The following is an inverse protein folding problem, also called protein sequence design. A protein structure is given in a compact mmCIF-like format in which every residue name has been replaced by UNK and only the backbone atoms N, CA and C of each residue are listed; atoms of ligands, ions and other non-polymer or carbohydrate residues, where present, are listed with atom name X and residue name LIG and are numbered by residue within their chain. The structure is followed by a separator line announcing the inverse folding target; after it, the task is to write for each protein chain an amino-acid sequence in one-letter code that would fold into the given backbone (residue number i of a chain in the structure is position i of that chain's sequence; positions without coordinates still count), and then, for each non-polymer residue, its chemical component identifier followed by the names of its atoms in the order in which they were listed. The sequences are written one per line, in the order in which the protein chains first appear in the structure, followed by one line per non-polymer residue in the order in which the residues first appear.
data_IF_040743110769
#
_entry.id   IF_040743110769
#
_cell.length_a   1.000
_cell.length_b   1.000
_cell.length_c   1.000
_cell.angle_alpha   90.00
_cell.angle_beta   90.00
_cell.angle_gamma   90.00
#
_symmetry.space_group_name_H-M   'P 1'
#
loop_
_entity.id
_entity.type
_entity.pdbx_description
1 polymer ?
#
# COMPACT_ATOMS: atom_id res chain seq x y z
N UNK A 1 17.74 11.10 -6.67
CA UNK A 1 17.94 10.31 -8.06
C UNK A 1 16.75 11.61 -9.22
N UNK A 2 17.36 11.90 -9.70
CA UNK A 2 16.23 12.23 -10.61
C UNK A 2 15.17 10.77 -11.45
N UNK A 3 13.61 11.60 -11.43
CA UNK A 3 12.68 10.20 -11.40
C UNK A 3 12.81 9.76 -12.88
N UNK A 4 13.91 9.98 -14.02
CA UNK A 4 13.95 8.96 -14.95
C UNK A 4 15.17 8.05 -15.13
N UNK A 5 15.68 8.32 -13.68
CA UNK A 5 17.25 7.16 -13.83
C UNK A 5 16.40 5.77 -13.21
N UNK A 6 15.47 5.14 -14.33
CA UNK A 6 14.67 3.69 -13.71
C UNK A 6 15.78 3.00 -13.31
N UNK A 7 16.45 2.72 -13.49
CA UNK A 7 17.68 1.83 -13.81
C UNK A 7 18.42 1.43 -12.28
N UNK A 8 18.91 2.84 -11.84
CA UNK A 8 19.38 3.61 -10.59
C UNK A 8 18.47 3.52 -9.53
N UNK A 9 17.11 3.85 -9.80
CA UNK A 9 16.10 3.71 -8.59
C UNK A 9 15.77 2.42 -8.02
N UNK A 10 15.93 1.19 -9.14
CA UNK A 10 15.78 -0.17 -9.08
C UNK A 10 16.90 -0.50 -8.46
N UNK A 11 17.92 -0.31 -8.92
CA UNK A 11 19.35 -1.03 -7.88
C UNK A 11 19.34 -0.23 -6.38
N UNK A 12 18.82 1.13 -6.36
CA UNK A 12 19.16 1.74 -4.81
C UNK A 12 17.89 0.98 -3.73
N UNK A 13 16.13 0.58 -4.68
CA UNK A 13 15.17 0.24 -3.99
C UNK A 13 15.94 -1.50 -3.54
N UNK A 14 16.58 -2.66 -4.27
CA UNK A 14 16.59 -3.27 -3.94
C UNK A 14 17.50 -3.70 -3.13
N UNK A 15 18.80 -2.78 -2.77
CA UNK A 15 19.60 -2.33 -2.12
C UNK A 15 19.05 -2.10 -0.30
N UNK A 16 17.74 -1.20 -0.57
CA UNK A 16 17.51 -0.45 0.65
C UNK A 16 16.35 -1.32 1.29
N UNK A 17 15.28 -2.42 0.78
CA UNK A 17 14.59 -2.99 0.83
C UNK A 17 15.22 -4.33 1.47
N UNK A 18 14.29 -5.15 2.28
CA UNK A 18 14.51 -6.29 2.97
C UNK A 18 14.26 -7.42 1.92
N UNK A 19 13.43 -7.52 1.19
CA UNK A 19 12.87 -7.79 -0.06
C UNK A 19 12.40 -7.22 -0.99
N UNK A 20 12.60 -7.26 -2.39
CA UNK A 20 11.94 -6.51 -3.56
C UNK A 20 12.01 -7.65 -4.80
N UNK A 21 10.78 -7.65 -5.75
CA UNK A 21 11.39 -8.48 -7.07
C UNK A 21 10.58 -7.37 -8.02
N UNK A 22 11.51 -6.41 -8.86
CA UNK A 22 10.75 -5.49 -9.79
C UNK A 22 10.41 -4.34 -9.24
N UNK A 23 10.20 -4.11 -8.07
CA UNK A 23 9.47 -2.83 -7.27
C UNK A 23 10.19 -1.40 -7.57
N UNK A 24 8.99 -0.77 -8.53
CA UNK A 24 8.94 0.57 -8.78
C UNK A 24 8.37 1.74 -7.57
N UNK A 25 9.52 2.35 -7.28
CA UNK A 25 9.37 3.71 -6.17
C UNK A 25 9.98 4.98 -7.07
N UNK A 26 8.76 5.70 -6.78
CA UNK A 26 8.70 6.97 -7.22
C UNK A 26 10.13 8.07 -6.10
N UNK A 27 10.75 8.56 -6.36
CA UNK A 27 11.27 9.45 -5.00
C UNK A 27 10.41 10.34 -5.45
N UNK A 28 10.92 11.26 -3.98
CA UNK A 28 11.07 10.79 -2.81
C UNK A 28 9.94 9.73 -1.97
N UNK A 29 11.13 9.23 -1.61
CA UNK A 29 10.52 7.85 -0.74
C UNK A 29 11.07 7.80 1.00
N UNK A 30 10.72 7.73 1.79
CA UNK A 30 11.07 7.51 3.18
C UNK A 30 10.76 6.23 4.11
N UNK A 31 11.82 5.75 4.45
CA UNK A 31 11.54 4.81 5.71
C UNK A 31 12.91 5.35 7.30
N UNK A 32 12.72 4.47 7.87
CA UNK A 32 13.33 4.17 9.00
C UNK A 32 14.64 3.55 9.00
N UNK A 33 14.58 2.11 8.34
CA UNK A 33 15.56 1.24 8.06
C UNK A 33 15.64 0.57 6.61
N UNK A 34 13.95 0.85 5.89
CA UNK A 34 14.18 0.12 4.70
C UNK A 34 14.40 -1.75 4.81
N UNK A 35 14.75 -2.05 5.23
CA UNK A 35 15.48 -3.67 5.19
C UNK A 35 14.39 -4.47 6.23
N UNK A 36 13.22 -3.78 6.85
CA UNK A 36 12.24 -4.69 7.39
C UNK A 36 10.96 -4.42 6.26
N UNK A 37 11.18 -3.60 5.20
CA UNK A 37 9.89 -3.64 4.55
C UNK A 37 10.80 -4.91 2.65
N UNK A 38 9.39 -5.99 3.50
CA UNK A 38 9.48 -7.18 2.13
C UNK A 38 8.13 -6.97 0.97
N UNK A 39 8.01 -6.62 -0.30
CA UNK A 39 7.49 -6.58 -0.82
C UNK A 39 7.69 -7.89 -2.24
N UNK A 40 6.63 -8.28 -2.93
CA UNK A 40 5.94 -9.29 -3.50
C UNK A 40 6.59 -8.50 -4.96
N UNK A 41 6.10 -8.85 -5.80
CA UNK A 41 6.20 -8.77 -7.67
C UNK A 41 5.37 -7.52 -7.58
N UNK A 42 5.95 -6.65 -8.79
CA UNK A 42 4.94 -5.63 -9.34
C UNK A 42 4.81 -4.42 -8.28
N UNK A 43 5.22 -4.39 -7.33
CA UNK A 43 5.20 -3.41 -5.83
C UNK A 43 5.50 -2.28 -6.69
N UNK A 44 4.65 -0.91 -6.52
CA UNK A 44 4.46 -0.11 -7.22
C UNK A 44 4.26 1.17 -6.24
N UNK A 45 5.23 2.15 -6.11
CA UNK A 45 5.16 2.77 -4.91
C UNK A 45 4.87 4.91 -5.64
N UNK A 46 3.94 5.32 -5.30
CA UNK A 46 4.25 6.85 -5.97
C UNK A 46 4.78 7.49 -5.04
N UNK A 47 4.88 9.27 -5.73
CA UNK A 47 5.60 10.01 -4.92
C UNK A 47 5.25 10.09 -3.19
N UNK A 48 6.30 10.29 -2.62
CA UNK A 48 6.13 10.47 -1.19
C UNK A 48 5.62 9.55 -0.65
N UNK A 49 5.93 8.69 -0.64
CA UNK A 49 5.43 7.28 0.08
C UNK A 49 6.50 7.08 1.41
N UNK A 50 6.05 6.85 2.15
CA UNK A 50 6.71 6.83 3.97
C UNK A 50 5.97 5.54 4.74
N UNK A 51 7.00 4.64 4.58
CA UNK A 51 7.20 3.71 5.34
C UNK A 51 8.13 3.57 6.68
N UNK A 52 7.27 3.98 7.88
CA UNK A 52 8.02 3.65 9.40
C UNK A 52 8.14 2.29 10.07
N UNK A 53 8.96 1.72 8.97
CA UNK A 53 9.26 0.11 9.42
C UNK A 53 9.94 -0.34 10.60
N UNK A 54 10.01 0.67 11.42
CA UNK A 54 10.21 0.17 12.87
C UNK A 54 10.02 -1.69 13.51
N UNK A 55 8.76 -2.24 12.90
CA UNK A 55 8.67 -3.41 12.34
C UNK A 55 8.48 -3.64 11.28
N UNK A 56 8.32 -5.05 10.98
CA UNK A 56 8.15 -5.49 9.24
C UNK A 56 7.08 -4.86 8.69
N UNK A 57 7.19 -4.95 7.86
CA UNK A 57 6.02 -4.44 6.92
C UNK A 57 6.15 -5.27 5.80
N UNK A 58 5.14 -6.24 5.37
CA UNK A 58 5.10 -7.43 4.56
C UNK A 58 4.17 -6.95 3.54
N UNK A 59 4.46 -6.51 2.47
CA UNK A 59 3.40 -6.26 1.00
C UNK A 59 3.22 -7.45 -0.47
N UNK A 60 2.25 -8.06 -0.54
CA UNK A 60 1.67 -8.64 -1.75
C UNK A 60 1.95 -8.82 -3.27
N UNK A 61 1.87 -9.44 -3.66
CA UNK A 61 2.31 -9.28 -5.37
C UNK A 61 1.12 -8.33 -5.92
N UNK A 62 1.48 -7.54 -6.51
CA UNK A 62 0.58 -6.08 -7.71
C UNK A 62 0.21 -5.70 -6.87
N UNK A 63 0.62 -5.24 -5.58
CA UNK A 63 0.01 -3.43 -4.75
C UNK A 63 0.63 -2.44 -5.38
N UNK A 64 -0.54 -1.67 -5.45
CA UNK A 64 0.16 0.32 -5.61
C UNK A 64 -0.48 0.77 -4.67
N UNK A 65 0.69 1.79 -4.66
CA UNK A 65 0.31 3.21 -3.48
C UNK A 65 0.44 4.01 -4.57
N UNK A 66 -1.08 5.19 -3.96
CA UNK A 66 -0.62 6.29 -4.57
C UNK A 66 -0.30 7.51 -4.06
N UNK A 67 0.02 8.51 -4.26
CA UNK A 67 0.99 9.96 -3.66
C UNK A 67 0.72 9.84 -2.39
N UNK A 68 1.83 10.11 -1.65
CA UNK A 68 1.16 10.46 -0.03
C UNK A 68 1.07 9.12 0.84
N UNK A 69 1.01 8.17 0.66
CA UNK A 69 0.53 7.07 1.12
C UNK A 69 1.57 7.12 1.99
N UNK A 70 1.06 6.67 3.52
CA UNK A 70 1.86 6.52 4.74
C UNK A 70 1.79 5.40 5.55
N UNK A 71 2.81 4.66 5.93
CA UNK A 71 2.79 3.16 6.58
C UNK A 71 3.18 3.29 7.86
N UNK A 72 2.96 3.36 8.95
CA UNK A 72 3.53 3.01 10.00
C UNK A 72 3.38 1.83 11.08
N UNK A 73 4.30 1.25 11.56
CA UNK A 73 4.51 0.28 12.09
C UNK A 73 4.87 0.97 13.75
N UNK A 74 5.48 1.65 14.03
CA UNK A 74 5.67 2.81 15.04
C UNK A 74 4.72 2.88 16.10
N UNK A 75 4.67 3.38 17.09
CA UNK A 75 4.02 4.12 17.63
C UNK A 75 4.68 4.51 19.15
N UNK A 76 4.00 5.61 20.11
CA UNK A 76 4.79 6.06 21.37
C UNK A 76 3.42 5.37 22.70
N UNK A 77 4.21 5.07 24.09
CA UNK A 77 2.86 4.83 24.81
C UNK A 77 2.33 6.40 25.01
N UNK A 78 0.90 5.91 25.58
CA UNK A 78 -0.51 6.57 25.90
C UNK A 78 0.30 7.94 27.27
N UNK A 79 1.23 7.05 27.91
CA UNK A 79 1.44 8.22 29.36
C UNK A 79 2.54 8.82 28.93
N UNK A 80 2.38 10.56 29.58
CA UNK A 80 3.39 11.00 28.74
C UNK A 80 4.93 10.56 29.76
N UNK A 81 5.25 10.16 30.47
CA UNK A 81 6.39 10.27 31.37
C UNK A 81 7.08 9.02 30.55
N UNK A 82 6.43 7.97 30.12
CA UNK A 82 6.97 6.49 29.27
C UNK A 82 6.96 7.22 28.37
N UNK A 83 6.80 7.88 27.24
CA UNK A 83 7.11 8.56 25.46
C UNK A 83 8.11 9.51 25.87
N UNK A 84 8.08 10.31 27.00
CA UNK A 84 8.96 11.44 27.27
C UNK A 84 10.31 10.93 27.46
N UNK A 85 10.42 9.09 28.25
CA UNK A 85 11.49 8.68 28.42
C UNK A 85 11.74 7.90 26.88
N UNK A 86 11.45 8.26 25.61
CA UNK A 86 11.85 7.87 24.29
C UNK A 86 11.35 6.32 23.87
N UNK A 87 10.63 6.47 25.24
CA UNK A 87 10.26 4.75 24.48
C UNK A 87 9.41 4.82 22.70
N UNK A 88 9.32 3.65 21.98
CA UNK A 88 8.47 3.37 21.25
C UNK A 88 8.01 2.27 21.38
N UNK A 89 7.55 1.58 20.48
CA UNK A 89 6.46 -0.10 19.91
C UNK A 89 6.73 0.37 18.45
N UNK A 90 7.01 -1.12 18.09
CA UNK A 90 6.91 -1.26 16.78
C UNK A 90 5.57 -2.30 16.52
N UNK A 91 4.55 -2.42 15.63
CA UNK A 91 3.99 -3.66 15.39
C UNK A 91 3.74 -3.61 14.06
N UNK A 92 4.21 -4.93 13.30
CA UNK A 92 3.94 -5.22 11.91
C UNK A 92 2.56 -4.62 11.45
N UNK A 93 2.81 -4.44 9.86
CA UNK A 93 1.65 -4.07 9.14
C UNK A 93 1.97 -5.28 7.95
N UNK A 94 0.70 -5.78 7.73
CA UNK A 94 0.68 -6.63 6.54
C UNK A 94 -0.53 -6.57 5.37
N UNK A 95 -0.05 -6.54 4.40
CA UNK A 95 -1.06 -6.65 3.03
C UNK A 95 -0.29 -7.99 1.97
N UNK A 96 -2.28 -8.41 1.77
CA UNK A 96 -2.20 -9.20 1.16
C UNK A 96 -1.90 -9.06 -0.75
N UNK A 97 -2.24 -9.88 -1.51
CA UNK A 97 -1.95 -9.50 -2.95
C UNK A 97 -3.13 -8.66 -3.65
N UNK A 98 -3.03 -7.71 -4.26
CA UNK A 98 -3.55 -7.06 -5.44
C UNK A 98 -4.62 -5.68 -4.93
N UNK A 99 -3.29 -5.44 -3.84
CA UNK A 99 -4.18 -4.20 -3.01
C UNK A 99 -3.83 -2.94 -4.05
N UNK A 100 -4.89 -1.88 -3.80
CA UNK A 100 -4.66 -0.45 -3.99
C UNK A 100 -4.68 0.57 -2.93
N UNK A 101 -3.92 1.68 -2.94
CA UNK A 101 -4.06 2.47 -1.61
C UNK A 101 -3.96 3.87 -2.44
N UNK A 102 -5.06 4.42 -2.15
CA UNK A 102 -5.22 5.88 -2.85
C UNK A 102 -4.76 6.77 -1.84
N UNK A 103 -4.60 7.93 -2.42
CA UNK A 103 -3.69 9.25 -2.17
C UNK A 103 -4.01 9.15 -0.86
N UNK A 104 -2.80 10.16 0.01
CA UNK A 104 -2.98 10.72 1.25
C UNK A 104 -3.38 9.57 2.37
N UNK A 105 -3.41 8.05 2.57
CA UNK A 105 -3.86 7.35 3.00
C UNK A 105 -2.88 6.99 4.26
N UNK A 106 -3.62 7.02 5.33
CA UNK A 106 -2.34 6.53 6.34
C UNK A 106 -2.94 5.02 6.81
N UNK A 107 -1.74 4.31 7.45
CA UNK A 107 -2.24 3.01 7.80
C UNK A 107 -1.70 2.75 8.84
N UNK A 108 -2.01 2.61 9.89
CA UNK A 108 -1.76 2.48 11.39
C UNK A 108 -1.05 1.13 11.91
N UNK A 109 -0.45 1.07 12.80
CA UNK A 109 0.62 -0.12 13.53
C UNK A 109 -1.00 -1.28 13.40
N UNK A 110 -0.24 -2.31 13.67
CA UNK A 110 -1.04 -3.68 13.47
C UNK A 110 -1.94 -4.14 13.07
N UNK A 111 -2.55 -2.87 11.81
CA UNK A 111 -3.51 -3.41 10.47
C UNK A 111 -2.68 -4.54 9.67
N UNK A 112 -4.24 -5.24 9.68
CA UNK A 112 -3.54 -6.65 8.67
C UNK A 112 -4.74 -6.60 7.27
N UNK A 113 -4.40 -6.01 5.86
CA UNK A 113 -5.10 -5.67 4.99
C UNK A 113 -5.30 -6.55 4.05
N UNK A 114 -6.51 -7.59 4.07
CA UNK A 114 -6.65 -8.96 2.94
C UNK A 114 -6.05 -8.29 1.51
N UNK A 115 -6.11 -9.54 0.82
CA UNK A 115 -6.48 -9.39 -0.64
C UNK A 115 -7.19 -8.64 -1.45
N UNK A 116 -6.75 -8.33 -2.79
CA UNK A 116 -7.84 -7.48 -3.75
C UNK A 116 -8.47 -6.34 -2.77
N UNK A 117 -8.34 -5.39 -2.05
CA UNK A 117 -9.14 -4.82 -1.23
C UNK A 117 -8.91 -3.17 -1.93
N UNK A 118 -9.48 -2.04 -2.27
CA UNK A 118 -8.86 -0.92 -2.24
C UNK A 118 -9.67 0.74 -1.10
N UNK A 119 -8.39 0.88 -0.70
CA UNK A 119 -8.56 1.57 0.06
C UNK A 119 -8.65 2.79 -0.77
N UNK A 120 -9.56 3.82 -0.37
CA UNK A 120 -9.85 4.96 -1.07
C UNK A 120 -9.00 6.02 -0.27
N UNK A 121 -9.03 7.31 -1.38
CA UNK A 121 -8.00 8.48 -0.59
C UNK A 121 -8.31 9.20 0.14
N UNK A 122 -7.83 9.71 0.88
CA UNK A 122 -7.41 10.32 2.38
C UNK A 122 -8.07 9.92 3.89
N UNK A 123 -7.69 7.81 3.67
CA UNK A 123 -8.42 7.20 4.75
C UNK A 123 -7.53 6.82 5.90
N UNK A 124 -7.52 6.88 7.31
CA UNK A 124 -6.91 6.70 8.15
C UNK A 124 -7.16 5.27 8.55
N UNK A 125 -6.49 4.22 8.20
CA UNK A 125 -6.87 2.49 8.27
C UNK A 125 -6.49 2.08 9.65
N UNK A 126 -7.52 1.82 10.70
CA UNK A 126 -6.96 1.53 12.06
C UNK A 126 -6.99 0.47 12.85
N UNK A 127 -8.25 -0.72 11.77
CA UNK A 127 -8.03 -1.51 11.97
C UNK A 127 -8.10 -2.80 10.79
N UNK A 128 -7.86 -3.69 10.30
CA UNK A 128 -7.97 -4.83 9.65
C UNK A 128 -8.58 -4.64 8.74
N UNK A 129 -8.49 -5.03 7.45
CA UNK A 129 -9.85 -4.77 6.39
C UNK A 129 -9.90 -6.21 5.75
N UNK A 130 -10.81 -6.65 5.23
CA UNK A 130 -10.98 -8.03 5.19
C UNK A 130 -10.96 -8.10 3.26
N UNK A 131 -10.30 -9.79 2.64
CA UNK A 131 -10.13 -9.72 1.29
C UNK A 131 -11.75 -9.32 0.70
N UNK A 132 -11.15 -8.96 -0.64
CA UNK A 132 -12.42 -8.37 -1.85
C UNK A 132 -13.14 -6.77 -1.25
N UNK A 133 -12.54 -6.55 -0.38
CA UNK A 133 -13.07 -4.62 -0.02
C UNK A 133 -12.82 -3.73 -0.48
N UNK A 134 -13.74 -2.75 -0.73
CA UNK A 134 -13.81 -1.43 -0.55
C UNK A 134 -14.12 -0.94 0.64
N UNK A 135 -12.88 -0.17 1.10
CA UNK A 135 -12.61 0.85 2.16
C UNK A 135 -12.52 2.15 2.13
N UNK A 136 -13.01 2.98 2.95
CA UNK A 136 -12.77 4.24 3.21
C UNK A 136 -13.45 4.93 4.52
N UNK A 137 -12.26 5.99 4.64
CA UNK A 137 -12.88 7.57 5.78
C UNK A 137 -11.74 7.54 6.86
N UNK A 138 -12.16 8.21 7.74
CA UNK A 138 -11.21 8.55 8.91
C UNK A 138 -11.93 9.08 10.32
N UNK A 139 -12.06 7.47 10.82
CA UNK A 139 -11.28 6.11 10.91
C UNK A 139 -12.21 5.33 9.13
N UNK A 140 -11.20 4.68 9.04
CA UNK A 140 -11.63 3.92 8.09
C UNK A 140 -12.40 2.81 8.16
N UNK A 141 -13.64 2.21 7.06
CA UNK A 141 -14.40 1.76 7.44
C UNK A 141 -15.32 0.67 5.87
N UNK A 142 -14.65 -0.13 6.21
CA UNK A 142 -15.76 -1.45 4.80
C UNK A 142 -16.74 -0.89 4.68
N UNK A 143 -17.22 -0.17 3.11
CA UNK A 143 -17.96 0.13 2.75
C UNK A 143 -18.96 -0.80 2.59
N UNK A 144 -18.45 -1.20 1.11
CA UNK A 144 -18.74 -2.78 0.32
C UNK A 144 -17.99 -3.62 0.20
N UNK A 145 -18.17 -5.09 -0.62
CA UNK A 145 -17.07 -6.09 -1.16
C UNK A 145 -17.36 -5.86 -2.65
N UNK A 146 -16.43 -5.82 -2.71
CA UNK A 146 -15.95 -6.33 -4.75
C UNK A 146 -17.20 -7.35 -5.21
N UNK A 147 -17.25 -7.56 -6.08
CA UNK A 147 -18.20 -8.60 -6.43
C UNK A 147 -18.28 -8.60 -8.49
N UNK A 148 -18.66 -9.70 -8.64
CA UNK A 148 -18.57 -9.49 -10.18
C UNK A 148 -18.95 -8.65 -11.31
N UNK A 149 -20.22 -7.84 -10.82
CA UNK A 149 -20.57 -6.36 -10.88
C UNK A 149 -19.22 -5.01 -11.04
N UNK A 150 -18.30 -5.48 -10.54
CA UNK A 150 -17.44 -4.53 -10.68
C UNK A 150 -16.23 -4.91 -11.92
N UNK A 151 -16.30 -6.17 -12.12
CA UNK A 151 -15.38 -6.71 -13.67
C UNK A 151 -14.94 -5.49 -14.53
N UNK A 152 -16.33 -4.73 -14.89
CA UNK A 152 -16.08 -3.77 -16.18
C UNK A 152 -16.11 -2.49 -15.89
N UNK A 153 -15.83 -2.26 -14.40
CA UNK A 153 -16.40 -0.53 -13.92
C UNK A 153 -15.13 -0.14 -14.27
N UNK A 154 -15.61 0.80 -14.33
CA UNK A 154 -14.06 1.77 -14.71
C UNK A 154 -13.96 2.76 -13.73
N UNK A 155 -14.92 3.90 -13.70
CA UNK A 155 -15.02 4.96 -12.37
C UNK A 155 -16.53 5.58 -12.46
N UNK A 156 -16.63 5.65 -11.22
CA UNK A 156 -18.41 5.43 -10.82
C UNK A 156 -19.07 4.47 -11.81
N UNK A 157 -20.24 5.15 -12.80
CA UNK A 157 -21.16 4.40 -13.79
C UNK A 157 -20.62 4.54 -14.72
N UNK A 158 -19.50 4.53 -14.97
CA UNK A 158 -18.72 4.32 -16.15
C UNK A 158 -18.02 2.96 -16.60
N UNK A 159 -17.96 2.60 -17.66
CA UNK A 159 -17.48 1.00 -17.94
C UNK A 159 -16.19 0.92 -18.73
N UNK A 160 -15.63 0.19 -18.71
CA UNK A 160 -14.14 -0.27 -19.69
C UNK A 160 -15.37 -0.23 -20.65
N UNK A 161 -14.55 0.52 -22.00
CA UNK A 161 -15.38 0.18 -23.10
C UNK A 161 -14.91 -0.75 -24.00
N UNK A 162 -15.78 -1.90 -25.06
CA UNK A 162 -15.26 -2.67 -26.05
C UNK A 162 -13.89 -3.43 -26.13
N UNK A 163 -13.14 -1.96 -26.96
CA UNK A 163 -11.88 -2.57 -27.34
C UNK A 163 -11.38 -2.70 -26.12
N UNK A 164 -11.14 -2.37 -24.83
CA UNK A 164 -10.07 -2.17 -24.23
C UNK A 164 -10.64 -3.24 -23.05
N UNK A 165 -11.96 -3.33 -22.80
CA UNK A 165 -12.14 -4.66 -22.38
C UNK A 165 -11.76 -6.39 -23.03
N UNK A 166 -11.88 -6.24 -24.70
CA UNK A 166 -11.74 -7.16 -25.54
C UNK A 166 -9.99 -7.32 -24.83
N UNK A 167 -9.56 -6.26 -25.12
CA UNK A 167 -7.60 -6.63 -24.75
C UNK A 167 -7.41 -7.37 -23.26
N UNK A 168 -8.55 -6.66 -22.03
CA UNK A 168 -8.07 -7.16 -20.76
C UNK A 168 -8.72 -8.74 -21.05
N UNK A 169 -9.52 -9.10 -21.28
CA UNK A 169 -10.24 -10.53 -21.76
C UNK A 169 -9.08 -11.36 -21.84
N UNK A 170 -8.32 -11.00 -23.58
CA UNK A 170 -7.93 -11.84 -23.88
C UNK A 170 -5.92 -11.61 -22.73
N UNK A 171 -5.77 -11.16 -22.12
CA UNK A 171 -4.88 -10.74 -20.76
C UNK A 171 -5.14 -11.84 -20.06
N UNK A 172 -6.13 -11.63 -19.33
CA UNK A 172 -7.07 -12.45 -18.56
C UNK A 172 -7.54 -14.06 -19.27
N UNK A 173 -7.38 -14.22 -19.89
CA UNK A 173 -7.88 -15.82 -20.45
C UNK A 173 -8.64 -15.88 -20.07
N UNK A 174 -9.85 -15.06 -20.33
CA UNK A 174 -11.34 -14.79 -20.05
C UNK A 174 -12.12 -15.25 -21.51
#
# INVERSE_FOLDING_TARGET
MDRSDFDGISEVVKELFGKSDGACVNPPFYCDYGSHIEVGKNFFANYNCTILDVAKVTIGDNCFMAPNVAIYTAGHPIYPDVRSAMWEYGKEVTFGDNVWIGGNTVICPSVHIGSNVIIDAGSVVTKDIPDWAVAAGNPCKVLRMITEDDKRRLFRDEEIDDEAWAEICQKLGW
#
